data_IF_249130351800
#
_entry.id   IF_249130351800
#
_cell.length_a   1.000
_cell.length_b   1.000
_cell.length_c   1.000
_cell.angle_alpha   90.00
_cell.angle_beta   90.00
_cell.angle_gamma   90.00
#
_symmetry.space_group_name_H-M   'P 1'
#
loop_
_entity.id
_entity.type
_entity.pdbx_description
1 polymer ?
#
# COMPACT_ATOMS: atom_id res chain seq x y z
N UNK A 1 20.15 5.83 4.40
CA UNK A 1 18.32 5.81 4.16
C UNK A 1 18.41 4.73 2.67
N UNK A 2 17.76 3.66 2.87
CA UNK A 2 17.99 3.10 1.55
C UNK A 2 17.03 4.24 0.20
N UNK A 3 17.27 4.79 -1.22
CA UNK A 3 16.38 5.76 -1.54
C UNK A 3 15.26 4.83 -2.32
N UNK A 4 13.91 4.52 -2.03
CA UNK A 4 12.61 4.01 -2.23
C UNK A 4 12.40 4.58 -3.62
N UNK A 5 13.36 3.87 -4.56
CA UNK A 5 12.64 4.68 -6.19
C UNK A 5 11.67 3.60 -7.21
N UNK A 6 10.25 3.99 -7.04
CA UNK A 6 9.26 3.23 -8.16
C UNK A 6 10.29 3.16 -9.79
N UNK A 7 10.16 2.25 -9.64
CA UNK A 7 9.96 1.62 -11.01
C UNK A 7 8.88 1.14 -11.92
N UNK A 8 9.06 2.16 -13.59
CA UNK A 8 7.25 1.92 -13.85
C UNK A 8 7.59 1.12 -14.66
N UNK A 9 6.42 0.14 -14.39
CA UNK A 9 5.54 -1.11 -15.54
C UNK A 9 4.63 -0.62 -16.01
N UNK A 10 4.37 -0.69 -17.64
CA UNK A 10 2.94 -0.71 -18.44
C UNK A 10 2.69 -1.91 -18.89
N UNK A 11 1.74 -1.85 -18.28
CA UNK A 11 1.00 -3.75 -18.44
C UNK A 11 -1.00 -3.62 -18.13
N UNK A 12 -1.33 -4.93 -17.96
CA UNK A 12 -2.59 -4.82 -18.32
C UNK A 12 -2.62 -4.79 -16.23
N UNK A 13 -4.03 -3.80 -16.64
CA UNK A 13 -4.27 -3.90 -15.25
C UNK A 13 -4.29 -5.21 -14.33
N UNK A 14 -4.98 -6.08 -14.81
CA UNK A 14 -5.04 -7.64 -14.33
C UNK A 14 -3.66 -8.45 -14.15
N UNK A 15 -2.30 -7.49 -14.55
CA UNK A 15 -1.64 -8.21 -13.93
C UNK A 15 -0.66 -7.56 -13.22
N UNK A 16 -1.28 -6.46 -12.24
CA UNK A 16 -0.73 -5.56 -11.67
C UNK A 16 -0.74 -6.97 -10.27
N UNK A 17 -1.55 -7.48 -9.74
CA UNK A 17 -1.59 -8.22 -8.94
C UNK A 17 -0.03 -9.26 -8.70
N UNK A 18 -0.04 -9.65 -9.97
CA UNK A 18 0.92 -10.77 -9.84
C UNK A 18 2.43 -10.13 -10.31
N UNK A 19 2.08 -8.74 -10.49
CA UNK A 19 3.55 -8.05 -10.98
C UNK A 19 4.30 -7.61 -9.53
N UNK A 20 3.45 -7.51 -8.71
CA UNK A 20 3.55 -6.91 -7.18
C UNK A 20 4.07 -8.25 -6.33
N UNK A 21 3.29 -9.38 -6.47
CA UNK A 21 4.19 -10.82 -6.02
C UNK A 21 5.61 -11.12 -6.91
N UNK A 22 5.60 -11.30 -7.51
CA UNK A 22 6.95 -11.57 -8.11
C UNK A 22 7.92 -10.48 -7.90
N UNK A 23 7.99 -9.30 -7.86
CA UNK A 23 9.00 -8.07 -7.43
C UNK A 23 9.02 -8.40 -5.78
N UNK A 24 8.13 -8.81 -5.51
CA UNK A 24 8.38 -9.12 -3.80
C UNK A 24 9.01 -10.17 -3.37
N UNK A 25 8.73 -11.50 -5.02
CA UNK A 25 9.67 -12.65 -4.62
C UNK A 25 11.33 -12.33 -4.86
N UNK A 26 11.28 -11.66 -5.73
CA UNK A 26 12.91 -11.09 -6.31
C UNK A 26 13.44 -10.44 -5.48
N UNK A 27 12.64 -9.46 -4.38
CA UNK A 27 13.36 -9.27 -3.60
C UNK A 27 14.01 -9.85 -1.99
N UNK A 28 13.24 -11.02 -2.11
CA UNK A 28 13.54 -12.03 -1.00
C UNK A 28 12.56 -12.25 -0.41
N UNK A 29 11.23 -11.91 -0.40
CA UNK A 29 10.05 -12.13 0.17
C UNK A 29 9.67 -13.82 0.18
N UNK A 30 9.36 -14.25 0.59
CA UNK A 30 9.06 -16.04 0.85
C UNK A 30 7.40 -16.19 0.39
N UNK A 31 7.21 -17.00 -0.32
CA UNK A 31 5.87 -17.42 -0.16
C UNK A 31 5.26 -19.08 0.58
N UNK A 32 5.12 -18.26 1.98
CA UNK A 32 5.12 -19.88 2.85
C UNK A 32 4.41 -20.78 2.22
N UNK A 33 3.28 -20.84 1.43
CA UNK A 33 2.62 -21.49 0.68
C UNK A 33 2.85 -22.18 -0.47
N UNK A 34 3.73 -21.77 -0.88
CA UNK A 34 4.16 -22.00 -2.16
C UNK A 34 4.36 -23.90 -2.75
N UNK A 35 3.96 -24.86 -2.15
CA UNK A 35 4.16 -26.16 -1.97
C UNK A 35 2.28 -26.72 -1.32
N UNK A 36 1.89 -25.63 -0.84
CA UNK A 36 0.21 -26.02 -1.01
C UNK A 36 -0.95 -26.12 -2.03
N UNK A 37 -2.21 -26.95 -2.35
CA UNK A 37 -3.17 -26.11 -2.94
C UNK A 37 -3.07 -25.17 -3.27
N UNK A 38 -3.30 -24.08 -1.73
CA UNK A 38 -3.78 -22.79 -2.27
C UNK A 38 -3.10 -21.87 -2.77
N UNK A 39 -1.71 -22.17 -2.82
CA UNK A 39 -0.94 -21.38 -3.80
C UNK A 39 -0.65 -20.71 -4.94
N UNK A 40 -1.82 -20.83 -5.92
CA UNK A 40 -2.03 -19.77 -6.73
C UNK A 40 -3.24 -19.32 -6.65
N UNK A 41 -4.21 -19.29 -5.82
CA UNK A 41 -5.31 -18.75 -4.95
C UNK A 41 -5.00 -17.62 -3.98
N UNK A 42 -4.41 -18.25 -2.91
CA UNK A 42 -3.28 -17.46 -1.72
C UNK A 42 -2.18 -17.66 -2.26
N UNK A 43 -1.76 -16.00 -1.49
CA UNK A 43 -0.23 -15.72 -1.77
C UNK A 43 -0.39 -15.49 0.01
N UNK A 44 0.33 -16.18 0.62
CA UNK A 44 0.97 -16.21 2.09
C UNK A 44 2.67 -15.77 2.10
N UNK A 45 2.63 -14.69 2.00
CA UNK A 45 3.94 -13.70 1.74
C UNK A 45 4.29 -13.42 3.60
N UNK A 46 5.80 -13.91 3.38
CA UNK A 46 6.81 -13.69 4.26
C UNK A 46 8.36 -12.65 4.05
N UNK A 47 8.40 -11.90 4.97
CA UNK A 47 10.02 -11.31 5.08
C UNK A 47 10.58 -11.19 6.39
N UNK A 48 11.63 -11.61 6.56
CA UNK A 48 12.57 -11.10 7.68
C UNK A 48 12.46 -10.12 7.60
N UNK A 49 12.17 -9.30 6.94
CA UNK A 49 13.27 -7.58 6.85
C UNK A 49 14.99 -7.93 5.90
N UNK A 50 15.15 -6.36 6.16
CA UNK A 50 16.73 -6.11 5.51
C UNK A 50 17.52 -6.54 6.36
N UNK A 51 17.62 -6.55 7.78
CA UNK A 51 18.25 -6.67 8.77
C UNK A 51 18.33 -8.13 9.16
N UNK A 52 17.10 -9.10 8.38
CA UNK A 52 17.00 -10.06 9.03
C UNK A 52 16.17 -10.23 10.44
N UNK A 53 15.86 -9.36 11.08
CA UNK A 53 15.49 -9.27 12.25
C UNK A 53 13.83 -8.95 12.85
N UNK A 54 13.00 -9.06 11.83
CA UNK A 54 11.58 -8.76 11.67
C UNK A 54 11.27 -10.14 11.35
N UNK A 55 9.46 -10.04 11.47
CA UNK A 55 8.90 -10.98 10.69
C UNK A 55 7.55 -10.62 10.56
N UNK A 56 6.96 -10.39 8.91
CA UNK A 56 6.81 -9.80 8.01
C UNK A 56 5.38 -11.16 7.63
N UNK A 57 4.12 -11.18 7.87
CA UNK A 57 3.28 -12.27 7.40
C UNK A 57 2.09 -11.42 7.11
N UNK A 58 1.44 -11.84 5.60
CA UNK A 58 0.06 -11.33 5.22
C UNK A 58 0.17 -12.56 3.80
N UNK A 59 -1.49 -12.14 4.36
CA UNK A 59 -2.30 -13.00 2.70
C UNK A 59 -2.75 -12.37 2.15
N UNK A 60 -2.18 -12.38 1.05
CA UNK A 60 -2.96 -11.83 -0.23
C UNK A 60 -4.06 -12.71 -1.18
N UNK A 61 -4.77 -11.48 -1.83
CA UNK A 61 -6.04 -12.83 -2.67
C UNK A 61 -6.08 -11.63 -3.74
N UNK A 62 -6.00 -12.44 -5.27
CA UNK A 62 -6.34 -11.58 -5.97
C UNK A 62 -8.00 -11.50 -6.42
N UNK A 63 -9.01 -11.60 -5.21
CA UNK A 63 -10.13 -11.30 -5.19
C UNK A 63 -10.49 -10.85 -4.82
N UNK A 64 -11.84 -10.08 -5.67
CA UNK A 64 -12.38 -8.74 -4.86
C UNK A 64 -13.57 -9.52 -4.00
N UNK A 65 -13.29 -10.10 -3.49
CA UNK A 65 -14.45 -10.70 -2.58
C UNK A 65 -13.74 -10.78 -0.99
N UNK A 66 -14.37 -9.40 -0.36
CA UNK A 66 -13.65 -9.70 1.33
C UNK A 66 -14.29 -10.55 2.09
N UNK A 67 -15.70 -11.14 1.69
CA UNK A 67 -16.55 -11.85 2.49
C UNK A 67 -16.01 -13.63 2.32
N UNK A 68 -15.58 -13.60 1.33
CA UNK A 68 -15.21 -15.23 0.90
C UNK A 68 -14.25 -15.53 1.87
N UNK A 69 -14.43 -17.24 1.74
CA UNK A 69 -14.17 -17.89 2.98
C UNK A 69 -12.19 -18.06 2.38
N UNK A 70 -11.24 -18.40 2.44
CA UNK A 70 -10.39 -19.19 2.21
C UNK A 70 -10.67 -20.33 1.10
N UNK A 71 -11.26 -21.31 1.94
CA UNK A 71 -11.84 -22.32 0.96
C UNK A 71 -12.85 -22.57 0.12
N UNK A 72 -13.90 -21.37 0.20
CA UNK A 72 -14.49 -21.06 -0.88
C UNK A 72 -13.82 -21.07 -2.27
N UNK A 73 -12.51 -19.59 -1.72
CA UNK A 73 -11.79 -19.56 -3.51
C UNK A 73 -11.07 -20.84 -3.82
N UNK A 74 -10.46 -21.25 -2.90
CA UNK A 74 -9.62 -22.65 -3.02
C UNK A 74 -10.77 -23.57 -4.13
N UNK A 75 -11.86 -23.54 -3.36
CA UNK A 75 -13.09 -24.68 -4.19
C UNK A 75 -13.46 -23.67 -6.23
N UNK A 76 -12.96 -22.69 -5.80
CA UNK A 76 -13.32 -21.67 -6.98
C UNK A 76 -14.64 -21.32 -7.18
N UNK A 77 -15.51 -21.17 -6.14
CA UNK A 77 -16.45 -20.79 -6.14
C UNK A 77 -16.62 -18.55 -6.64
N UNK A 78 -15.74 -18.27 -5.93
CA UNK A 78 -15.23 -16.81 -6.61
C UNK A 78 -14.77 -16.55 -7.77
N UNK A 79 -14.64 -17.12 -8.46
CA UNK A 79 -13.87 -17.38 -10.19
C UNK A 79 -13.83 -15.86 -11.06
N UNK A 80 -15.54 -15.58 -10.75
CA UNK A 80 -15.44 -14.30 -11.66
C UNK A 80 -15.39 -12.87 -10.51
N UNK A 81 -14.56 -13.20 -9.42
CA UNK A 81 -14.34 -12.08 -8.74
C UNK A 81 -12.56 -12.46 -8.64
N UNK A 82 -11.97 -13.16 -9.73
CA UNK A 82 -10.67 -13.47 -9.75
C UNK A 82 -9.95 -12.44 -10.35
N UNK A 83 -9.50 -11.40 -9.94
CA UNK A 83 -9.13 -9.83 -11.04
C UNK A 83 -7.74 -10.17 -11.63
N UNK A 84 -7.59 -10.68 -12.08
CA UNK A 84 -6.33 -11.74 -12.83
C UNK A 84 -7.07 -11.77 -14.52
N UNK A 85 -8.38 -12.74 -14.36
CA UNK A 85 -9.17 -12.69 -15.32
C UNK A 85 -10.23 -12.17 -15.91
N UNK A 86 -10.96 -11.46 -14.60
CA UNK A 86 -12.63 -10.69 -14.92
C UNK A 86 -12.29 -9.40 -14.55
N UNK A 87 -13.67 -8.76 -15.02
CA UNK A 87 -13.31 -7.20 -14.64
C UNK A 87 -13.69 -6.83 -13.09
N UNK A 88 -13.65 -7.78 -12.15
CA UNK A 88 -13.19 -7.09 -10.62
C UNK A 88 -11.95 -6.69 -10.67
N UNK A 89 -11.85 -5.45 -9.98
CA UNK A 89 -10.45 -4.47 -9.82
C UNK A 89 -9.90 -4.69 -8.58
N UNK A 90 -10.11 -4.85 -7.62
CA UNK A 90 -9.46 -4.86 -6.16
C UNK A 90 -8.95 -5.93 -5.82
N UNK A 91 -7.86 -6.35 -4.71
CA UNK A 91 -7.19 -7.71 -4.12
C UNK A 91 -8.03 -7.55 -2.77
N UNK A 92 -7.64 -8.75 -1.67
CA UNK A 92 -7.91 -8.58 -0.78
C UNK A 92 -6.46 -8.82 0.09
N UNK A 93 -6.56 -8.69 1.02
CA UNK A 93 -5.55 -8.92 2.14
C UNK A 93 -5.99 -8.86 3.61
N UNK A 94 -5.45 -9.62 4.12
CA UNK A 94 -5.16 -10.03 5.82
C UNK A 94 -3.82 -10.06 6.44
N UNK A 95 -3.43 -9.14 7.38
CA UNK A 95 -2.76 -9.33 8.26
C UNK A 95 -2.60 -10.87 9.15
N UNK A 96 -1.46 -11.67 9.00
CA UNK A 96 -1.43 -12.59 9.57
C UNK A 96 -0.42 -12.87 10.60
N UNK A 97 -0.55 -13.41 11.96
CA UNK A 97 0.99 -13.78 13.14
C UNK A 97 1.38 -14.95 12.34
N UNK A 98 0.98 -15.85 11.59
CA UNK A 98 1.28 -17.43 11.56
C UNK A 98 0.83 -18.10 10.55
N UNK A 99 1.16 -19.21 9.99
CA UNK A 99 0.82 -20.01 9.05
C UNK A 99 1.28 -21.46 9.34
N UNK A 100 0.36 -22.24 8.99
CA UNK A 100 0.20 -23.83 9.52
C UNK A 100 0.56 -24.36 8.19
N UNK A 101 1.78 -24.94 8.03
CA UNK A 101 1.86 -26.02 6.72
C UNK A 101 1.39 -26.92 6.53
N UNK A 102 0.83 -27.72 7.85
CA UNK A 102 0.08 -29.05 7.65
C UNK A 102 -0.62 -28.77 7.03
N UNK A 103 -1.92 -27.85 7.97
CA UNK A 103 -3.23 -27.60 7.58
C UNK A 103 -3.41 -26.80 6.12
N UNK A 104 -2.42 -26.28 5.94
CA UNK A 104 -2.56 -24.97 4.23
C UNK A 104 -3.70 -24.05 5.36
N UNK A 105 -3.63 -23.39 6.31
CA UNK A 105 -4.28 -22.56 6.83
C UNK A 105 -3.78 -20.88 7.62
N UNK A 106 -3.98 -19.70 7.65
CA UNK A 106 -3.49 -18.80 8.51
C UNK A 106 -4.14 -18.81 9.87
N UNK A 107 -3.13 -18.20 10.16
CA UNK A 107 -3.89 -18.09 11.99
C UNK A 107 -3.24 -16.55 12.34
N UNK A 108 -3.80 -15.86 13.42
CA UNK A 108 -3.40 -14.93 13.74
C UNK A 108 -3.98 -13.37 13.33
N UNK A 109 -4.13 -12.31 14.25
CA UNK A 109 -5.05 -11.19 13.10
C UNK A 109 -6.51 -11.24 13.53
N UNK A 110 -7.37 -10.55 14.40
CA UNK A 110 -8.72 -11.06 14.76
C UNK A 110 -9.67 -10.39 13.43
N UNK A 111 -9.70 -10.19 12.20
CA UNK A 111 -9.75 -9.30 11.56
C UNK A 111 -10.25 -9.63 10.37
N UNK A 112 -11.39 -9.53 9.49
CA UNK A 112 -11.79 -9.92 8.38
C UNK A 112 -10.62 -9.50 7.43
N UNK A 113 -11.17 -9.74 5.79
CA UNK A 113 -10.20 -9.67 4.97
C UNK A 113 -10.62 -8.16 4.43
N UNK A 114 -9.62 -6.87 4.40
CA UNK A 114 -9.24 -6.02 3.87
C UNK A 114 -9.22 -5.69 2.24
N UNK A 115 -9.94 -4.94 1.52
CA UNK A 115 -9.65 -4.60 0.02
C UNK A 115 -8.63 -4.09 -0.06
N UNK A 116 -7.57 -4.48 -0.99
CA UNK A 116 -6.56 -3.71 -1.53
C UNK A 116 -6.33 -3.50 -3.01
N UNK A 117 -6.97 -1.82 -2.68
CA UNK A 117 -7.14 -1.20 -3.69
C UNK A 117 -6.25 -0.72 -4.81
N UNK A 118 -6.84 -1.45 -5.98
CA UNK A 118 -5.94 -0.87 -7.48
C UNK A 118 -6.58 0.04 -8.12
N UNK A 119 -7.59 0.15 -8.10
CA UNK A 119 -8.71 0.86 -8.91
C UNK A 119 -9.84 1.92 -7.72
N UNK A 120 -9.83 3.44 -8.85
CA UNK A 120 -10.53 4.20 -7.72
C UNK A 120 -12.23 3.70 -8.23
N UNK A 121 -12.24 2.88 -7.08
CA UNK A 121 -13.89 2.43 -6.97
C UNK A 121 -14.84 2.59 -5.48
N UNK A 122 -14.08 1.66 -4.49
CA UNK A 122 -14.48 1.79 -3.50
C UNK A 122 -14.10 2.92 -2.39
N UNK A 123 -15.18 3.62 -2.17
CA UNK A 123 -15.49 5.22 -1.26
C UNK A 123 -15.29 4.85 -0.14
N UNK A 124 -14.50 3.74 0.69
CA UNK A 124 -14.97 3.53 1.92
C UNK A 124 -14.12 1.97 1.92
N UNK A 125 -14.02 1.53 3.48
CA UNK A 125 -13.99 -0.03 3.56
C UNK A 125 -15.12 -1.15 3.31
N UNK A 126 -15.87 -0.66 1.84
CA UNK A 126 -16.84 -1.38 1.20
C UNK A 126 -16.02 -2.62 0.78
N UNK A 127 -16.98 -3.99 1.04
CA UNK A 127 -16.66 -5.18 1.05
C UNK A 127 -17.31 -5.56 -0.32
N UNK A 128 -17.99 -4.51 -1.16
CA UNK A 128 -18.83 -4.70 -2.38
C UNK A 128 -17.83 -5.44 -3.55
N UNK A 129 -17.87 -5.81 -4.86
CA UNK A 129 -16.92 -5.56 -5.66
C UNK A 129 -16.75 -4.60 -6.66
N UNK A 130 -16.15 -4.24 -6.76
CA UNK A 130 -16.05 -3.47 -7.86
C UNK A 130 -15.64 -3.74 -8.98
N UNK A 131 -15.77 -3.47 -10.59
CA UNK A 131 -15.81 -3.79 -11.75
C UNK A 131 -15.59 -2.66 -12.78
N UNK A 132 -15.07 -2.54 -13.46
CA UNK A 132 -14.66 -2.22 -14.77
C UNK A 132 -14.81 -1.94 -15.78
N UNK A 133 -15.76 -1.60 -16.85
CA UNK A 133 -16.29 -1.77 -18.19
C UNK A 133 -15.66 -2.25 -19.01
N UNK A 134 -14.18 -2.13 -18.94
CA UNK A 134 -13.89 -3.00 -20.11
C UNK A 134 -12.68 -3.96 -19.42
N UNK A 135 -12.78 -5.30 -19.15
CA UNK A 135 -11.54 -6.01 -18.46
C UNK A 135 -10.15 -5.68 -18.98
N UNK A 136 -10.21 -5.33 -20.08
CA UNK A 136 -8.85 -5.01 -21.16
C UNK A 136 -8.29 -3.52 -20.68
N UNK A 137 -7.72 -2.80 -19.64
CA UNK A 137 -7.55 -1.67 -19.39
C UNK A 137 -5.58 -1.40 -18.88
N UNK A 138 -5.00 -0.93 -19.70
CA UNK A 138 -3.66 -0.34 -19.74
C UNK A 138 -3.05 0.34 -18.25
N UNK A 139 -2.75 0.16 -17.50
CA UNK A 139 -2.03 0.98 -16.29
C UNK A 139 -0.52 1.16 -16.34
N UNK A 140 -0.28 2.63 -15.56
CA UNK A 140 1.09 2.75 -15.66
C UNK A 140 1.79 2.37 -13.77
N UNK A 141 2.29 1.37 -13.64
CA UNK A 141 1.96 0.38 -12.10
C UNK A 141 3.87 1.05 -11.81
N UNK A 142 3.77 2.11 -10.88
CA UNK A 142 5.27 2.39 -10.06
C UNK A 142 5.03 1.88 -8.97
N UNK A 143 6.52 1.09 -9.35
CA UNK A 143 6.24 0.00 -7.67
C UNK A 143 7.85 -0.15 -7.14
N UNK A 144 7.41 -0.06 -6.06
CA UNK A 144 9.20 -0.17 -5.17
C UNK A 144 8.81 -1.18 -4.22
N UNK A 145 9.47 -2.45 -4.46
CA UNK A 145 9.83 -3.10 -3.14
C UNK A 145 11.57 -3.86 -2.83
N UNK A 146 11.25 -4.05 -1.19
CA UNK A 146 12.66 -4.53 -0.50
C UNK A 146 12.13 -5.60 0.08
N UNK A 147 12.46 -6.02 1.70
CA UNK A 147 12.38 -6.74 2.16
C UNK A 147 11.71 -6.23 3.45
N UNK A 148 11.61 -4.65 3.79
CA UNK A 148 11.18 -3.98 4.73
C UNK A 148 10.00 -4.12 4.19
N UNK A 149 9.68 -3.38 2.77
CA UNK A 149 7.94 -2.52 2.33
C UNK A 149 8.34 -2.71 0.81
N UNK A 150 6.81 -2.61 0.57
CA UNK A 150 6.33 -2.41 -0.67
C UNK A 150 5.80 -1.38 -0.97
N UNK A 151 5.51 -0.53 -1.94
CA UNK A 151 4.83 0.62 -2.37
C UNK A 151 4.73 0.32 -3.47
N UNK A 152 3.33 0.75 -4.26
CA UNK A 152 2.92 0.24 -5.51
C UNK A 152 1.90 1.52 -5.73
N UNK A 153 1.92 2.46 -6.67
CA UNK A 153 0.85 3.32 -7.64
C UNK A 153 0.65 2.94 -8.49
N UNK A 154 -0.68 2.51 -8.67
CA UNK A 154 -1.74 2.23 -10.15
C UNK A 154 -2.21 3.34 -10.93
N UNK A 155 -1.62 4.09 -11.70
CA UNK A 155 -1.56 5.18 -12.34
C UNK A 155 -2.70 5.02 -13.78
N UNK A 156 -4.45 5.05 -13.81
CA UNK A 156 -4.71 4.96 -15.01
C UNK A 156 -4.31 5.50 -15.88
N UNK A 157 -3.90 5.64 -16.98
CA UNK A 157 -3.26 6.14 -18.37
C UNK A 157 -4.09 5.31 -19.24
N UNK A 158 -4.96 4.75 -19.96
CA UNK A 158 -5.15 4.43 -21.05
C UNK A 158 -5.79 5.15 -21.74
N UNK A 159 -5.56 5.37 -23.00
CA UNK A 159 -6.32 6.16 -24.31
C UNK A 159 -7.29 5.79 -24.52
N UNK A 160 -7.78 4.67 -24.27
CA UNK A 160 -8.88 3.70 -24.72
C UNK A 160 -9.83 3.93 -23.83
N UNK A 161 -9.56 4.42 -22.47
CA UNK A 161 -10.41 4.81 -21.34
C UNK A 161 -10.33 6.26 -20.81
N UNK A 162 -10.41 7.08 -21.59
CA UNK A 162 -10.46 8.32 -21.39
C UNK A 162 -10.96 9.18 -19.86
N UNK A 163 -12.12 8.21 -19.82
CA UNK A 163 -12.95 8.69 -18.61
C UNK A 163 -12.28 8.63 -17.24
N UNK A 164 -10.96 7.25 -17.43
CA UNK A 164 -10.33 6.87 -16.17
C UNK A 164 -9.18 7.89 -16.02
N UNK A 165 -8.57 8.69 -17.33
CA UNK A 165 -7.24 8.92 -17.42
C UNK A 165 -7.54 9.76 -16.13
N UNK A 166 -5.86 9.50 -16.07
CA UNK A 166 -5.45 10.44 -14.26
C UNK A 166 -6.05 9.81 -12.60
N UNK A 167 -6.67 8.67 -12.75
CA UNK A 167 -7.64 8.05 -11.58
C UNK A 167 -6.08 7.37 -10.94
N UNK A 168 -6.34 7.46 -9.15
CA UNK A 168 -4.96 7.01 -8.96
C UNK A 168 -5.27 5.99 -7.81
N UNK A 169 -4.69 4.98 -7.69
CA UNK A 169 -4.65 4.19 -6.32
C UNK A 169 -3.77 3.97 -6.25
N UNK A 170 -3.03 4.22 -4.47
CA UNK A 170 -1.81 3.72 -3.84
C UNK A 170 -1.74 2.81 -3.08
N UNK A 171 -1.16 2.09 -2.88
CA UNK A 171 -0.74 1.21 -0.79
C UNK A 171 1.09 1.37 -1.19
N UNK A 172 0.86 1.34 0.57
CA UNK A 172 2.40 1.08 1.23
C UNK A 172 1.75 -0.35 1.98
N UNK A 173 2.97 -1.33 2.07
CA UNK A 173 2.74 -2.19 3.26
C UNK A 173 3.53 -2.55 3.79
N UNK A 174 4.30 -2.66 4.60
CA UNK A 174 5.26 -2.95 5.45
C UNK A 174 5.67 -2.01 7.14
N UNK A 175 6.69 -1.89 7.19
CA UNK A 175 7.08 -1.46 8.54
C UNK A 175 7.63 0.05 7.99
N UNK A 176 7.64 0.59 9.27
CA UNK A 176 8.33 2.17 9.25
C UNK A 176 9.57 2.46 9.22
N UNK A 177 10.15 3.38 8.53
CA UNK A 177 11.75 3.84 8.20
C UNK A 177 12.12 3.94 9.67
N UNK A 178 11.73 4.93 9.84
CA UNK A 178 11.98 5.25 11.29
C UNK A 178 10.90 4.85 12.87
N UNK A 179 11.06 4.36 13.95
CA UNK A 179 10.61 4.25 14.89
C UNK A 179 11.28 5.01 16.39
N UNK A 180 10.42 5.93 16.50
CA UNK A 180 10.72 6.96 17.85
C UNK A 180 10.23 6.10 19.41
N UNK A 181 10.20 5.09 19.64
CA UNK A 181 10.84 3.99 20.56
C UNK A 181 11.83 3.54 20.70
N UNK A 182 12.21 3.20 21.85
CA UNK A 182 13.85 3.14 22.01
C UNK A 182 13.83 1.15 21.71
N UNK A 183 14.07 0.24 20.77
CA UNK A 183 13.80 -0.83 20.98
C UNK A 183 14.88 -1.53 21.63
N UNK A 184 14.19 -2.10 22.42
CA UNK A 184 15.04 -3.15 23.81
C UNK A 184 15.06 -4.25 23.32
N UNK A 185 14.23 -4.91 22.35
CA UNK A 185 14.00 -6.65 22.35
C UNK A 185 14.31 -6.75 20.42
N UNK A 186 14.75 -7.60 20.82
CA UNK A 186 14.97 -8.73 19.65
C UNK A 186 13.77 -10.07 19.45
N UNK A 187 13.43 -10.43 18.05
CA UNK A 187 13.08 -9.38 17.11
C UNK A 187 12.56 -7.99 17.50
N UNK A 188 12.73 -7.09 16.75
CA UNK A 188 12.69 -6.00 16.41
C UNK A 188 10.71 -5.33 16.49
N UNK A 189 9.78 -4.68 17.06
CA UNK A 189 9.19 -4.46 17.81
C UNK A 189 8.11 -3.56 16.59
N UNK A 190 8.37 -3.82 15.30
CA UNK A 190 7.62 -2.59 14.53
C UNK A 190 5.75 -3.13 14.18
N UNK A 191 5.47 -1.99 14.11
CA UNK A 191 4.18 -2.23 13.64
C UNK A 191 4.31 -2.88 12.37
N UNK A 192 3.91 -4.01 11.74
CA UNK A 192 3.40 -4.11 10.27
C UNK A 192 2.49 -3.45 9.89
N UNK A 193 2.82 -2.22 8.92
CA UNK A 193 1.39 -1.34 8.35
C UNK A 193 0.84 -1.79 7.53
N UNK A 194 -0.34 -1.47 6.63
CA UNK A 194 -1.06 -0.99 5.64
C UNK A 194 -1.43 0.47 5.59
N UNK A 195 -1.07 1.20 4.49
CA UNK A 195 -1.88 2.33 4.31
C UNK A 195 -2.78 1.99 2.42
N UNK A 196 -3.94 2.77 2.62
CA UNK A 196 -4.27 2.59 0.96
C UNK A 196 -4.74 4.07 1.07
N UNK A 197 -4.83 5.15 -0.34
CA UNK A 197 -5.41 5.86 -0.77
C UNK A 197 -7.25 5.83 -0.79
N UNK A 198 -7.12 4.68 -1.24
CA UNK A 198 -9.00 3.98 -1.40
C UNK A 198 -9.05 3.03 -0.60
N UNK A 199 -10.17 2.50 0.14
CA UNK A 199 -11.00 2.15 1.01
C UNK A 199 -9.38 1.29 2.18
N UNK A 200 -9.33 2.32 3.31
CA UNK A 200 -8.79 1.87 4.74
C UNK A 200 -9.78 1.82 5.16
N UNK A 201 -9.38 0.79 6.60
CA UNK A 201 -10.05 0.55 7.26
C UNK A 201 -10.96 1.82 8.42
N UNK A 202 -10.08 2.99 8.27
CA UNK A 202 -10.69 3.83 8.96
C UNK A 202 -9.74 5.18 8.01
N UNK A 203 -10.63 6.39 7.55
CA UNK A 203 -10.05 7.73 7.20
C UNK A 203 -8.77 7.88 8.01
N UNK A 204 -7.89 9.12 7.65
CA UNK A 204 -6.82 9.10 7.97
C UNK A 204 -5.81 8.02 9.38
N UNK A 205 -6.04 6.39 8.87
CA UNK A 205 -5.48 5.73 9.61
C UNK A 205 -4.76 4.58 8.75
N UNK A 206 -3.08 3.99 9.32
CA UNK A 206 -2.78 2.63 8.68
C UNK A 206 -3.30 1.99 9.79
N UNK A 207 -3.78 0.87 8.77
CA UNK A 207 -4.07 -0.58 9.84
C UNK A 207 -2.36 -1.50 10.20
N UNK A 208 -2.82 -1.84 11.38
CA UNK A 208 -1.19 -2.56 12.10
C UNK A 208 -1.53 -3.81 12.54
N UNK A 209 -1.43 -4.59 12.14
CA UNK A 209 -1.34 -6.51 13.12
C UNK A 209 -1.22 -5.98 14.85
N UNK A 210 -0.27 -5.22 15.05
CA UNK A 210 -0.15 -4.98 16.53
C UNK A 210 -0.11 -3.76 16.72
N UNK A 211 0.15 -3.34 17.93
CA UNK A 211 0.61 -1.56 18.35
C UNK A 211 2.61 -1.74 18.57
N UNK A 212 2.57 -2.99 19.33
CA UNK A 212 3.99 -3.27 19.48
C UNK A 212 4.10 -4.82 20.06
N UNK A 213 5.25 -5.70 20.34
CA UNK A 213 5.13 -6.37 20.91
C UNK A 213 4.78 -6.82 22.37
N UNK A 214 4.58 -5.61 22.66
CA UNK A 214 4.67 -5.40 24.16
C UNK A 214 2.60 -5.23 24.26
N UNK A 215 2.26 -4.41 23.80
CA UNK A 215 0.94 -4.66 23.63
C UNK A 215 0.37 -5.27 22.30
N UNK A 216 0.36 -5.92 22.30
CA UNK A 216 -0.51 -7.08 21.45
C UNK A 216 -2.06 -6.36 22.05
N UNK A 217 -2.78 -5.59 21.27
CA UNK A 217 -4.08 -5.54 21.16
C UNK A 217 -4.87 -6.08 20.05
N UNK A 218 -4.68 -6.76 19.35
CA UNK A 218 -4.97 -7.65 17.52
C UNK A 218 -4.93 -6.22 16.53
N UNK A 219 -5.44 -6.69 15.55
CA UNK A 219 -5.77 -5.20 14.50
C UNK A 219 -6.65 -4.43 14.62
N UNK A 220 -5.78 -2.82 14.64
CA UNK A 220 -5.91 -1.76 15.44
C UNK A 220 -5.83 -0.61 14.15
N UNK A 221 -6.77 0.31 14.38
CA UNK A 221 -6.48 1.56 12.86
C UNK A 221 -5.46 2.65 14.13
N UNK A 222 -4.63 2.85 13.71
CA UNK A 222 -3.66 4.02 14.01
C UNK A 222 -3.49 4.81 13.44
N UNK A 223 -3.91 6.56 13.82
CA UNK A 223 -3.52 7.48 13.06
C UNK A 223 -3.09 7.79 12.21
N UNK A 224 -2.85 8.26 11.15
CA UNK A 224 -1.55 8.25 10.19
C UNK A 224 -1.66 10.49 10.17
N UNK A 225 -1.08 10.86 10.80
CA UNK A 225 -1.09 12.38 10.94
C UNK A 225 0.03 13.21 10.22
N UNK A 226 -0.80 13.78 9.25
CA UNK A 226 0.65 14.48 8.57
C UNK A 226 0.94 15.69 10.07
N UNK A 227 2.33 15.42 10.31
CA UNK A 227 3.01 16.55 10.93
C UNK A 227 3.57 17.35 10.12
N UNK A 228 2.23 18.20 9.82
CA UNK A 228 2.18 19.90 8.60
C UNK A 228 2.63 20.66 10.05
N UNK A 229 3.49 21.02 10.62
CA UNK A 229 3.76 22.55 11.15
C UNK A 229 2.64 23.31 10.59
N UNK A 230 1.85 23.46 11.36
CA UNK A 230 0.00 24.09 11.42
C UNK A 230 0.18 25.01 10.85
N UNK A 231 1.26 26.37 11.09
CA UNK A 231 1.24 27.56 11.23
C UNK A 231 2.60 28.05 9.99
N UNK A 232 3.69 27.36 9.80
CA UNK A 232 4.84 28.09 8.63
C UNK A 232 4.43 28.15 7.74
N UNK A 233 3.85 27.65 6.87
CA UNK A 233 3.75 27.85 5.54
C UNK A 233 1.98 28.30 4.79
N UNK A 234 1.62 28.92 5.87
CA UNK A 234 -0.07 29.23 5.63
C UNK A 234 0.17 30.49 4.40
N UNK A 235 1.10 31.29 4.14
CA UNK A 235 1.11 32.05 2.95
C UNK A 235 1.69 30.95 1.64
N UNK A 236 0.42 30.86 0.93
CA UNK A 236 0.69 30.29 -0.38
C UNK A 236 2.30 30.45 -0.65
N UNK A 237 2.41 29.19 -1.79
CA UNK A 237 4.14 29.08 -2.06
C UNK A 237 4.09 30.07 -2.66
N UNK A 238 5.17 31.02 -2.92
CA UNK A 238 5.65 31.96 -3.96
C UNK A 238 5.43 32.17 -5.11
N UNK A 239 4.72 33.16 -5.73
CA UNK A 239 4.39 33.67 -7.16
C UNK A 239 6.41 32.59 -7.90
N UNK A 240 6.68 31.80 -7.04
CA UNK A 240 7.82 31.48 -7.77
C UNK A 240 7.70 29.97 -7.68
N UNK A 241 6.64 29.17 -7.41
CA UNK A 241 6.37 28.01 -7.93
C UNK A 241 7.00 26.71 -6.94
N UNK A 242 7.27 26.79 -5.70
CA UNK A 242 8.26 25.86 -4.97
C UNK A 242 6.97 24.98 -4.60
N UNK A 243 7.43 23.59 -4.23
CA UNK A 243 6.85 22.26 -3.80
C UNK A 243 7.88 22.04 -2.94
N UNK A 244 6.70 21.54 -1.67
CA UNK A 244 7.39 21.09 0.01
C UNK A 244 6.81 19.64 -0.37
N UNK A 245 7.68 18.85 -0.12
CA UNK A 245 8.00 16.85 0.25
C UNK A 245 7.36 17.34 1.53
N UNK A 246 6.74 16.47 2.18
CA UNK A 246 7.10 15.67 3.18
C UNK A 246 6.50 14.21 3.46
N UNK A 247 7.05 13.63 4.41
CA UNK A 247 6.97 12.44 4.86
C UNK A 247 5.48 11.84 5.68
N UNK A 248 5.05 10.83 5.70
CA UNK A 248 4.01 10.59 6.28
C UNK A 248 4.20 10.20 8.23
N UNK A 249 3.82 10.34 8.99
CA UNK A 249 4.19 9.80 10.25
C UNK A 249 2.76 8.92 10.69
N UNK A 250 3.00 8.09 11.42
CA UNK A 250 1.70 7.32 12.17
C UNK A 250 1.89 7.51 13.84
N UNK A 251 1.34 7.58 14.58
CA UNK A 251 1.12 7.72 15.85
C UNK A 251 -0.09 8.14 16.54
N UNK A 252 -0.29 8.00 17.62
CA UNK A 252 -1.40 8.25 18.70
C UNK A 252 -0.80 9.08 19.77
N UNK A 253 -1.75 9.73 20.63
CA UNK A 253 -1.54 10.36 21.73
C UNK A 253 -1.11 9.57 23.19
N UNK A 254 -1.28 8.03 22.87
CA UNK A 254 -0.76 6.85 23.80
C UNK A 254 0.98 6.43 23.65
N UNK A 255 1.30 6.71 24.69
CA UNK A 255 2.54 6.88 24.93
C UNK A 255 3.57 5.62 24.17
N UNK A 256 4.50 5.94 22.74
CA UNK A 256 5.57 5.65 22.43
C UNK A 256 5.53 4.81 20.98
N UNK A 257 4.09 5.22 20.81
CA UNK A 257 4.08 4.90 19.00
C UNK A 257 4.13 6.02 18.33
N UNK A 258 5.54 6.14 18.08
CA UNK A 258 5.41 7.29 17.04
C UNK A 258 6.40 6.33 15.32
N UNK A 259 5.97 6.79 14.29
CA UNK A 259 6.64 6.01 13.10
C UNK A 259 6.57 6.87 11.85
N UNK A 260 7.64 7.04 11.11
CA UNK A 260 7.70 7.22 9.78
C UNK A 260 7.91 6.54 8.74
N UNK A 261 7.03 6.53 7.52
CA UNK A 261 7.31 6.21 6.37
C UNK A 261 7.59 7.09 5.19
N UNK A 262 8.78 6.85 4.58
CA UNK A 262 9.60 7.04 3.59
C UNK A 262 9.31 6.21 2.47
N UNK A 263 9.40 6.98 0.80
CA UNK A 263 8.96 7.34 -0.12
C UNK A 263 7.23 6.75 -0.82
N UNK A 264 6.81 7.80 -0.03
CA UNK A 264 5.25 8.46 -0.48
C UNK A 264 5.48 9.66 0.50
N UNK A 265 5.17 10.85 -0.24
CA UNK A 265 5.48 12.05 0.46
C UNK A 265 3.61 13.06 -0.12
N UNK A 266 3.33 13.84 1.05
CA UNK A 266 2.43 14.69 0.87
C UNK A 266 2.83 15.50 -0.07
N UNK A 267 2.76 16.60 -0.90
CA UNK A 267 2.73 17.87 -1.66
C UNK A 267 2.13 18.66 -1.70
N UNK A 268 2.91 19.92 -1.23
CA UNK A 268 1.83 21.63 -1.27
C UNK A 268 2.64 22.26 -2.31
N UNK A 269 2.23 23.04 -3.05
CA UNK A 269 2.66 24.14 -4.62
C UNK A 269 1.68 24.66 -5.38
N UNK A 270 1.80 25.01 -6.07
CA UNK A 270 1.51 25.86 -7.00
C UNK A 270 2.56 25.77 -8.54
N UNK A 271 1.51 26.02 -9.38
CA UNK A 271 2.28 25.69 -11.00
C UNK A 271 2.49 24.00 -11.09
N UNK A 272 2.04 23.23 -10.78
CA UNK A 272 2.44 22.06 -11.23
C UNK A 272 0.54 21.31 -11.40
N UNK A 273 0.67 20.21 -12.26
CA UNK A 273 -0.28 19.38 -12.79
C UNK A 273 -0.22 17.68 -12.48
N UNK A 274 -1.39 17.01 -12.03
CA UNK A 274 -1.26 15.87 -11.42
C UNK A 274 -0.08 15.21 -13.16
N UNK A 275 0.63 14.53 -12.58
CA UNK A 275 1.46 14.00 -13.53
C UNK A 275 2.45 14.01 -13.75
N UNK A 276 2.70 16.00 -13.05
CA UNK A 276 4.42 16.28 -13.96
C UNK A 276 5.17 15.80 -12.87
N UNK A 277 6.53 15.51 -13.38
CA UNK A 277 7.74 14.96 -12.44
C UNK A 277 8.20 16.70 -12.25
N UNK A 278 8.85 16.57 -10.27
CA UNK A 278 9.48 17.75 -10.13
C UNK A 278 10.97 17.28 -10.04
N UNK A 279 11.85 17.72 -10.52
CA UNK A 279 13.25 17.59 -10.38
C UNK A 279 14.34 18.58 -9.27
N UNK A 280 14.55 17.85 -8.49
CA UNK A 280 15.07 18.19 -7.40
C UNK A 280 17.07 17.65 -7.31
N UNK A 281 17.37 19.04 -7.62
CA UNK A 281 18.98 18.44 -7.78
C UNK A 281 19.83 19.01 -6.12
N UNK A 282 20.10 17.55 -5.92
CA UNK A 282 20.72 17.92 -4.36
C UNK A 282 22.50 17.09 -4.17
N UNK A 283 23.12 18.16 -3.85
CA UNK A 283 24.31 17.65 -4.19
C UNK A 283 24.73 17.17 -6.03
N UNK A 284 25.10 16.03 -6.08
CA UNK A 284 25.48 15.37 -6.86
C UNK A 284 24.51 14.29 -7.62
N UNK A 285 23.22 14.69 -7.17
CA UNK A 285 22.43 13.43 -7.81
C UNK A 285 20.59 14.87 -8.08
N UNK A 286 19.99 14.41 -9.04
CA UNK A 286 18.85 15.17 -9.99
C UNK A 286 18.17 13.43 -9.26
N UNK A 287 17.48 14.04 -8.30
CA UNK A 287 15.78 13.37 -7.77
C UNK A 287 14.45 13.86 -8.32
N UNK A 288 14.14 12.54 -8.84
CA UNK A 288 12.84 12.71 -9.44
C UNK A 288 11.44 12.34 -8.86
N UNK A 289 10.24 13.20 -9.00
CA UNK A 289 9.99 12.75 -7.79
C UNK A 289 8.16 13.15 -8.58
N UNK A 290 7.44 12.14 -8.95
CA UNK A 290 6.16 12.33 -9.84
C UNK A 290 4.87 12.64 -9.13
N UNK A 291 4.04 13.36 -9.53
CA UNK A 291 3.16 13.96 -8.42
C UNK A 291 1.73 13.25 -9.14
N UNK A 292 0.64 13.03 -8.43
CA UNK A 292 -0.46 12.29 -8.14
C UNK A 292 -1.61 13.10 -7.64
N UNK A 293 -2.37 12.96 -8.11
CA UNK A 293 -3.65 12.87 -6.93
C UNK A 293 -4.78 12.08 -6.63
N UNK A 294 -4.78 11.30 -5.75
CA UNK A 294 -5.69 10.40 -5.19
C UNK A 294 -6.86 10.56 -4.86
N UNK A 295 -7.90 11.66 -4.83
CA UNK A 295 -9.08 12.34 -4.55
C UNK A 295 -9.99 11.70 -5.81
N UNK A 296 -10.89 11.48 -5.44
CA UNK A 296 -12.49 11.69 -6.18
C UNK A 296 -13.12 11.61 -4.99
N UNK A 297 -14.61 11.87 -5.26
CA UNK A 297 -16.00 11.99 -4.33
C UNK A 297 -16.33 11.07 -3.39
N UNK A 298 -16.26 11.26 -2.07
CA UNK A 298 -16.25 10.53 -0.84
C UNK A 298 -15.56 9.25 -0.61
N UNK A 299 -14.49 9.90 -1.23
CA UNK A 299 -13.11 8.87 -1.09
C UNK A 299 -12.45 8.50 0.76
N UNK A 300 -12.52 7.66 1.19
CA UNK A 300 -11.58 7.20 2.13
C UNK A 300 -10.32 7.00 1.98
N UNK A 301 -9.35 7.85 2.68
CA UNK A 301 -7.62 7.14 2.46
C UNK A 301 -6.97 7.28 3.49
N UNK A 302 -6.31 6.25 3.98
CA UNK A 302 -5.24 6.42 5.33
C UNK A 302 -4.41 7.45 5.33
N UNK A 303 -3.86 8.14 4.22
CA UNK A 303 -2.80 9.51 3.89
C UNK A 303 -4.14 10.80 4.36
N UNK A 304 -3.30 11.36 5.01
CA UNK A 304 -3.94 12.50 5.63
C UNK A 304 -4.53 13.48 4.08
N UNK A 305 -3.55 13.45 3.01
CA UNK A 305 -3.82 14.32 2.04
C UNK A 305 -4.09 13.43 0.99
N UNK A 306 -4.56 14.17 -0.47
CA UNK A 306 -5.01 13.39 -1.60
C UNK A 306 -3.72 13.60 -2.69
N UNK A 307 -2.58 14.38 -2.26
CA UNK A 307 -1.82 14.75 -3.06
C UNK A 307 -0.56 14.25 -2.64
N UNK A 308 -0.31 13.15 -3.30
CA UNK A 308 0.75 12.20 -2.87
C UNK A 308 2.10 12.23 -4.12
N UNK A 309 3.07 12.37 -4.18
CA UNK A 309 4.49 12.20 -4.78
C UNK A 309 5.15 10.87 -4.30
N UNK A 310 6.08 10.51 -5.27
CA UNK A 310 6.64 9.15 -5.21
C UNK A 310 7.97 9.53 -6.17
N UNK A 311 8.97 8.84 -5.05
CA UNK A 311 10.19 8.99 -6.43
C UNK A 311 10.38 8.04 -7.28
N UNK A 312 10.62 8.83 -8.87
CA UNK A 312 10.66 7.61 -9.64
C UNK A 312 12.07 7.59 -10.60
N UNK A 313 12.69 6.67 -11.34
CA UNK A 313 13.81 6.58 -12.00
C UNK A 313 13.80 7.50 -13.26
#
# INVERSE_FOLDING_TARGET
MTNKICKLHRLERREVFMKIIDEMKKAGWQQLNADAPSKDKIYVMYSSGNDGMKNHSLELRPFDAVTASSQDIIAGKYNDYDIRTYSATDATFRLIERYDKEQDVTFGGPGPFYPLCFHQGKVTNSTSVTTISKPIAMVDLYLYVDKDIVIYCVYENDDNLPERKGKTAMGLFGVPDELYQQEQFKPISAPFSVLVSVCPKSPGAAMVAARSKLIYDGLNSIPVNTFIWDKVFLKAPSLEGNIIFTSFFMGDNVDGLRAKFDGLYTYRGSNFVTGDIVEISQDEEVQKYKLFNTYYSSVWSSFPEFNIALRVE
#
